data_IF_096902492032
#
_entry.id   IF_096902492032
#
_cell.length_a   1.000
_cell.length_b   1.000
_cell.length_c   1.000
_cell.angle_alpha   90.00
_cell.angle_beta   90.00
_cell.angle_gamma   90.00
#
_symmetry.space_group_name_H-M   'P 1'
#
loop_
_entity.id
_entity.type
_entity.pdbx_description
1 polymer ?
#
# COMPACT_ATOMS: atom_id res chain seq x y z
N UNK A 1 -13.73 -22.39 17.06
CA UNK A 1 -13.87 -22.30 14.94
C UNK A 1 -12.32 -22.09 14.39
N UNK A 2 -12.03 -23.03 13.98
CA UNK A 2 -11.03 -22.96 13.11
C UNK A 2 -11.33 -21.91 12.09
N UNK A 3 -10.86 -21.05 12.02
CA UNK A 3 -11.40 -19.81 10.74
C UNK A 3 -10.74 -20.45 9.67
N UNK A 4 -11.53 -20.61 8.09
CA UNK A 4 -10.93 -20.92 6.99
C UNK A 4 -11.06 -20.10 5.80
N UNK A 5 -10.00 -19.92 5.50
CA UNK A 5 -9.53 -18.90 4.12
C UNK A 5 -10.85 -18.11 3.68
N UNK A 6 -11.02 -17.10 3.75
CA UNK A 6 -12.37 -16.39 2.91
C UNK A 6 -12.04 -16.65 1.37
N UNK A 7 -13.18 -16.76 0.98
CA UNK A 7 -13.36 -17.20 -0.33
C UNK A 7 -13.06 -15.75 -1.35
N UNK A 8 -13.39 -14.54 -1.03
CA UNK A 8 -12.64 -13.79 -1.14
C UNK A 8 -11.26 -13.62 -1.74
N UNK A 9 -10.65 -13.93 -0.67
CA UNK A 9 -8.87 -13.79 -0.47
C UNK A 9 -8.24 -15.05 -1.10
N UNK A 10 -9.12 -15.98 -1.58
CA UNK A 10 -8.52 -17.75 -2.44
C UNK A 10 -9.05 -16.54 -3.62
N UNK A 11 -10.12 -15.84 -4.13
CA UNK A 11 -10.00 -15.20 -5.58
C UNK A 11 -9.17 -13.82 -5.71
N UNK A 12 -8.82 -13.42 -4.84
CA UNK A 12 -7.72 -12.17 -4.75
C UNK A 12 -6.30 -13.32 -5.05
N UNK A 13 -5.90 -14.13 -4.32
CA UNK A 13 -5.08 -14.57 -4.49
C UNK A 13 -4.58 -15.36 -5.41
N UNK A 14 -6.00 -16.21 -6.35
CA UNK A 14 -5.38 -16.41 -7.46
C UNK A 14 -5.47 -15.34 -8.80
N UNK A 15 -6.19 -14.30 -8.66
CA UNK A 15 -6.23 -13.20 -9.82
C UNK A 15 -4.66 -12.43 -9.54
N UNK A 16 -4.28 -12.16 -8.23
CA UNK A 16 -2.92 -11.32 -7.96
C UNK A 16 -1.32 -11.82 -7.18
N UNK A 17 -1.72 -13.19 -7.03
CA UNK A 17 -0.75 -13.68 -6.25
C UNK A 17 -0.34 -13.00 -5.80
N UNK A 18 1.43 -13.17 -4.97
CA UNK A 18 2.45 -12.96 -4.06
C UNK A 18 2.04 -11.37 -4.50
N UNK A 19 2.53 -10.62 -5.38
CA UNK A 19 2.28 -8.80 -5.52
C UNK A 19 0.86 -8.53 -5.13
N UNK A 20 0.05 -9.15 -5.38
CA UNK A 20 -1.64 -8.69 -4.70
C UNK A 20 -1.21 -8.80 -3.79
N UNK A 21 -0.86 -9.66 -3.03
CA UNK A 21 -0.96 -9.93 -1.28
C UNK A 21 -0.32 -9.15 -0.59
N UNK A 22 0.50 -9.00 -1.33
CA UNK A 22 1.56 -7.64 -0.36
C UNK A 22 0.49 -5.88 -0.66
N UNK A 23 -0.03 -6.31 -1.77
CA UNK A 23 -0.50 -4.33 -1.57
C UNK A 23 -1.45 -4.94 -0.81
N UNK A 24 -2.38 -5.67 -0.96
CA UNK A 24 -3.32 -6.24 0.56
C UNK A 24 -3.18 -5.96 1.72
N UNK A 25 -1.45 -6.26 2.16
CA UNK A 25 -1.58 -6.25 3.29
C UNK A 25 -0.82 -4.64 3.66
N UNK A 26 -0.20 -3.75 2.52
CA UNK A 26 -0.08 -3.24 2.91
C UNK A 26 -1.39 -1.95 2.82
N UNK A 27 -2.52 -2.09 1.72
CA UNK A 27 -3.75 -1.75 2.22
C UNK A 27 -4.90 -1.78 3.65
N UNK A 28 -4.46 -3.12 4.42
CA UNK A 28 -4.80 -3.70 5.68
C UNK A 28 -4.28 -2.22 6.58
N UNK A 29 -3.06 -2.79 6.78
CA UNK A 29 -2.30 -1.47 7.67
C UNK A 29 -2.68 -0.11 7.03
N UNK A 30 -3.15 0.49 5.76
CA UNK A 30 -3.94 1.73 5.58
C UNK A 30 -4.69 2.47 6.27
N UNK A 31 -5.41 1.31 7.05
CA UNK A 31 -6.46 1.37 7.91
C UNK A 31 -5.96 1.50 9.34
N UNK A 32 -4.77 1.34 9.46
CA UNK A 32 -4.20 1.94 10.84
C UNK A 32 -2.96 3.04 10.65
N UNK A 33 -2.97 3.83 9.82
CA UNK A 33 -1.71 4.54 9.47
C UNK A 33 -1.38 5.21 10.52
N UNK A 34 -2.41 5.82 11.29
CA UNK A 34 -1.75 6.86 12.40
C UNK A 34 -1.13 6.00 13.36
N UNK A 35 -1.90 4.90 13.82
CA UNK A 35 -1.38 4.01 14.74
C UNK A 35 -0.10 3.28 14.44
N UNK A 36 0.13 2.90 13.07
CA UNK A 36 1.22 2.35 12.66
C UNK A 36 2.53 3.41 12.97
N UNK A 37 2.05 4.75 12.53
CA UNK A 37 2.74 5.86 12.64
C UNK A 37 3.41 5.93 14.06
N UNK A 38 2.63 6.34 15.04
CA UNK A 38 2.83 6.39 16.62
C UNK A 38 3.96 5.56 16.56
N UNK A 39 3.35 3.99 16.07
CA UNK A 39 4.42 2.48 16.98
C UNK A 39 5.83 2.28 16.43
N UNK A 40 5.70 3.02 14.79
CA UNK A 40 6.66 2.92 13.94
C UNK A 40 7.72 4.16 13.49
N UNK A 41 7.31 4.82 13.94
CA UNK A 41 7.14 7.09 13.37
C UNK A 41 7.20 6.61 12.10
N UNK A 42 6.81 5.69 11.05
CA UNK A 42 6.20 5.64 9.82
C UNK A 42 5.42 4.81 9.31
N UNK A 43 4.94 5.31 8.11
CA UNK A 43 4.70 4.44 7.47
C UNK A 43 4.91 4.55 6.35
N UNK A 44 4.99 3.13 4.80
CA UNK A 44 5.75 3.43 3.87
C UNK A 44 4.82 3.74 2.94
N UNK A 45 4.82 4.56 1.82
CA UNK A 45 4.43 5.02 0.40
C UNK A 45 4.34 3.68 -0.40
N UNK A 46 3.08 3.20 -0.72
CA UNK A 46 3.23 2.03 -1.60
C UNK A 46 3.04 2.63 -3.07
N UNK A 47 3.88 2.01 -4.13
CA UNK A 47 4.29 2.20 -5.17
C UNK A 47 4.06 1.04 -6.61
N UNK A 48 2.48 1.32 -6.70
CA UNK A 48 2.57 -0.09 -8.20
C UNK A 48 2.82 -0.06 -9.25
N UNK A 49 3.79 -0.42 -9.79
CA UNK A 49 4.37 -0.20 -11.19
C UNK A 49 4.29 -1.17 -12.19
N UNK A 50 4.41 -1.32 -13.41
CA UNK A 50 4.04 -2.23 -14.11
C UNK A 50 3.65 -1.85 -15.69
N UNK A 51 4.34 -2.41 -16.52
CA UNK A 51 3.74 -2.08 -18.05
C UNK A 51 2.10 -2.02 -18.15
N UNK A 52 1.64 -1.08 -19.36
CA UNK A 52 0.58 -1.27 -20.00
C UNK A 52 -0.12 -2.16 -19.69
N UNK A 53 -1.78 -3.21 -19.00
CA UNK A 53 -2.35 -4.09 -19.56
C UNK A 53 -1.79 -5.27 -18.24
N UNK A 54 -0.78 -4.75 -17.43
CA UNK A 54 -0.52 -5.10 -16.05
C UNK A 54 -1.21 -5.48 -14.94
N UNK A 55 -2.30 -5.14 -15.64
CA UNK A 55 -3.42 -4.92 -14.38
C UNK A 55 -3.87 -4.30 -12.85
N UNK A 56 -2.48 -3.33 -13.00
CA UNK A 56 -2.44 -2.02 -11.84
C UNK A 56 -3.88 -1.82 -11.63
N UNK A 57 -4.37 -1.02 -12.20
CA UNK A 57 -5.90 -0.25 -12.44
C UNK A 57 -7.06 -1.64 -11.70
N UNK A 58 -6.81 -2.73 -12.25
CA UNK A 58 -7.81 -3.97 -11.70
C UNK A 58 -7.44 -4.47 -10.27
N UNK A 59 -6.14 -4.71 -9.93
CA UNK A 59 -5.83 -4.25 -8.41
C UNK A 59 -6.04 -3.27 -7.33
N UNK A 60 -6.15 -1.98 -7.78
CA UNK A 60 -6.21 -0.67 -6.72
C UNK A 60 -7.76 -0.98 -7.36
N UNK A 61 -8.61 -1.35 -7.95
CA UNK A 61 -10.12 -1.53 -8.22
C UNK A 61 -10.49 -2.81 -7.27
N UNK A 62 -10.37 -4.01 -6.91
CA UNK A 62 -10.25 -4.92 -6.50
C UNK A 62 -9.94 -4.62 -4.67
N UNK A 63 -9.00 -3.73 -4.27
CA UNK A 63 -8.83 -3.06 -3.25
C UNK A 63 -9.63 -2.15 -2.54
N UNK A 64 -10.26 -1.52 -3.28
CA UNK A 64 -11.41 -0.36 -2.92
C UNK A 64 -12.87 -1.62 -3.27
N UNK A 65 -12.83 -2.56 -3.91
CA UNK A 65 -14.04 -3.21 -3.84
C UNK A 65 -13.86 -3.88 -2.48
N UNK A 66 -12.87 -4.25 -2.15
CA UNK A 66 -12.46 -5.12 -0.80
C UNK A 66 -13.00 -4.21 0.36
N UNK A 67 -12.87 -2.47 0.20
CA UNK A 67 -13.29 -1.90 1.43
C UNK A 67 -14.83 -1.13 1.02
N UNK A 68 -15.65 -2.11 0.59
CA UNK A 68 -16.98 -1.07 0.17
C UNK A 68 -16.99 0.09 -0.20
N UNK A 69 -15.91 0.84 -1.15
CA UNK A 69 -15.91 1.72 -1.57
C UNK A 69 -15.68 1.62 -3.32
N UNK A 70 -16.43 2.87 -4.00
CA UNK A 70 -15.81 3.02 -5.06
C UNK A 70 -14.60 3.22 -5.31
N UNK A 71 -13.87 2.88 -6.56
CA UNK A 71 -12.42 3.40 -6.76
C UNK A 71 -12.58 4.67 -7.09
N UNK A 72 -11.84 5.06 -6.36
CA UNK A 72 -11.30 6.88 -5.91
C UNK A 72 -10.21 6.68 -6.51
N UNK A 73 -9.42 7.19 -7.61
CA UNK A 73 -7.99 7.73 -7.66
C UNK A 73 -7.81 8.98 -8.21
N UNK A 74 -7.01 9.74 -7.64
CA UNK A 74 -6.60 11.30 -8.36
C UNK A 74 -5.27 11.03 -9.42
N UNK A 75 -5.46 11.36 -10.20
CA UNK A 75 -4.46 11.52 -11.22
C UNK A 75 -3.29 13.12 -11.19
N UNK A 76 -2.45 12.64 -11.28
CA UNK A 76 -1.46 13.67 -10.86
C UNK A 76 -1.71 14.85 -12.42
N UNK A 77 -2.06 14.46 -13.13
CA UNK A 77 -2.17 15.97 -14.33
C UNK A 77 -3.78 16.60 -14.04
N UNK A 78 -4.84 16.39 -13.64
CA UNK A 78 -6.27 16.56 -13.79
C UNK A 78 -6.50 17.32 -12.15
N UNK A 79 -5.98 16.74 -11.00
CA UNK A 79 -5.75 17.29 -9.70
C UNK A 79 -5.22 18.48 -9.22
N UNK A 80 -5.80 19.40 -9.39
CA UNK A 80 -4.85 20.58 -8.87
C UNK A 80 -4.67 20.42 -7.54
N UNK A 81 -3.16 20.60 -6.98
CA UNK A 81 -2.24 20.49 -5.30
C UNK A 81 -3.52 20.85 -4.03
N UNK A 82 -4.14 21.75 -4.45
CA UNK A 82 -5.06 22.28 -3.58
C UNK A 82 -6.26 21.19 -3.20
N UNK A 83 -7.10 20.70 -4.15
CA UNK A 83 -8.07 19.26 -3.86
C UNK A 83 -7.13 18.72 -3.68
N UNK A 84 -5.79 18.05 -3.80
CA UNK A 84 -5.04 16.96 -3.45
C UNK A 84 -5.17 17.15 -2.17
N UNK A 85 -4.61 18.05 -1.27
CA UNK A 85 -4.31 18.58 -0.24
C UNK A 85 -5.68 18.26 0.68
N UNK A 86 -6.47 19.12 0.49
CA UNK A 86 -8.05 18.86 0.73
C UNK A 86 -8.49 17.05 1.05
N UNK A 87 -8.24 16.08 0.21
CA UNK A 87 -8.70 15.10 0.41
C UNK A 87 -7.55 14.73 1.31
N UNK A 88 -6.50 14.34 1.74
CA UNK A 88 -5.45 13.91 2.08
C UNK A 88 -5.97 14.50 3.49
N UNK A 89 -5.66 15.54 4.07
CA UNK A 89 -6.15 15.99 5.06
C UNK A 89 -7.75 15.47 5.23
N UNK A 90 -8.56 15.34 4.82
CA UNK A 90 -9.96 14.11 5.46
C UNK A 90 -9.66 12.89 4.88
N UNK A 91 -8.64 12.15 4.79
CA UNK A 91 -7.98 10.62 4.52
C UNK A 91 -7.55 10.45 5.96
N UNK A 92 -8.44 9.77 6.89
CA UNK A 92 -8.52 9.75 8.43
C UNK A 92 -7.74 8.05 8.33
N UNK A 93 -7.19 6.99 8.72
CA UNK A 93 -6.53 5.71 8.64
C UNK A 93 -7.49 4.93 6.85
N UNK A 94 -6.77 6.01 5.93
CA UNK A 94 -7.35 5.00 4.99
C UNK A 94 -6.28 5.33 3.66
N UNK A 95 -6.44 4.76 2.32
CA UNK A 95 -5.65 4.85 1.51
C UNK A 95 -5.85 5.98 0.90
N UNK A 96 -5.13 6.93 0.36
CA UNK A 96 -5.27 7.76 -1.01
C UNK A 96 -4.24 7.48 -1.85
N UNK A 97 -5.01 6.68 -3.24
CA UNK A 97 -4.99 6.54 -4.21
C UNK A 97 -4.48 7.72 -5.63
N UNK A 98 -3.01 8.02 -5.31
CA UNK A 98 -2.46 8.72 -6.98
C UNK A 98 -2.51 8.04 -8.11
N UNK A 99 -2.70 8.24 -8.82
CA UNK A 99 -2.60 7.87 -10.36
C UNK A 99 -1.76 8.60 -11.03
N UNK A 100 0.05 8.48 -11.69
CA UNK A 100 0.36 8.81 -12.42
C UNK A 100 0.51 8.30 -13.74
N UNK A 101 -0.49 7.73 -14.45
CA UNK A 101 -0.81 7.40 -15.55
C UNK A 101 -0.48 8.44 -16.43
N UNK A 102 0.53 8.70 -17.48
CA UNK A 102 0.55 9.24 -18.37
C UNK A 102 0.79 10.91 -17.77
N UNK A 103 1.41 10.97 -16.36
CA UNK A 103 2.20 12.15 -16.12
C UNK A 103 3.31 12.96 -16.62
N UNK A 104 3.17 13.65 -17.54
CA UNK A 104 4.13 14.22 -18.39
C UNK A 104 4.87 15.11 -17.43
N UNK A 105 6.11 15.11 -17.35
CA UNK A 105 6.89 16.15 -16.37
C UNK A 105 7.27 17.74 -16.75
N UNK A 106 6.61 17.78 -17.44
CA UNK A 106 6.11 19.54 -18.03
C UNK A 106 4.88 20.17 -17.19
N UNK A 107 4.22 18.88 -16.73
CA UNK A 107 3.24 19.43 -15.74
C UNK A 107 3.69 19.73 -14.26
N UNK A 108 3.24 21.09 -14.02
CA UNK A 108 2.94 21.58 -12.90
C UNK A 108 2.44 20.95 -11.08
N UNK A 109 3.08 19.29 -11.47
CA UNK A 109 2.71 18.87 -9.68
C UNK A 109 3.58 19.24 -8.83
N UNK A 110 3.30 19.73 -7.82
CA UNK A 110 4.19 20.36 -6.57
C UNK A 110 4.40 18.86 -5.51
N UNK A 111 5.38 18.52 -5.97
CA UNK A 111 5.90 16.95 -5.22
C UNK A 111 6.32 17.74 -3.93
N UNK A 112 6.93 18.73 -3.91
CA UNK A 112 7.62 19.17 -2.57
C UNK A 112 6.48 19.25 -1.59
N UNK A 113 5.46 19.82 -1.76
CA UNK A 113 3.89 20.08 -1.02
C UNK A 113 3.76 18.78 -0.48
N UNK A 114 3.35 18.12 -1.26
CA UNK A 114 3.15 16.39 -1.45
C UNK A 114 4.17 15.64 -0.37
N UNK A 115 5.13 15.34 -0.19
CA UNK A 115 6.61 15.01 0.44
C UNK A 115 5.87 16.38 1.92
N UNK A 116 6.05 17.35 1.70
CA UNK A 116 5.89 18.06 3.25
C UNK A 116 4.25 17.39 4.35
N UNK A 117 3.34 17.31 3.39
CA UNK A 117 2.68 16.76 4.08
C UNK A 117 2.64 15.41 4.07
N UNK A 118 3.42 14.91 3.77
CA UNK A 118 3.28 13.02 4.07
C UNK A 118 4.40 12.85 5.29
N UNK A 119 5.53 13.94 5.41
CA UNK A 119 6.31 13.67 6.70
C UNK A 119 5.37 14.53 7.67
N UNK A 120 4.60 15.14 7.68
CA UNK A 120 3.52 15.15 8.74
C UNK A 120 3.94 17.20 9.27
N UNK A 121 4.13 17.74 8.00
CA UNK A 121 4.11 19.08 7.91
C UNK A 121 2.59 19.59 8.26
N UNK A 122 2.44 20.54 8.84
CA UNK A 122 0.46 21.17 8.89
C UNK A 122 0.40 21.47 7.24
N UNK A 123 -0.77 21.00 7.19
CA UNK A 123 -1.16 21.09 6.06
C UNK A 123 -1.64 22.88 5.70
N UNK A 124 -1.24 23.76 4.69
CA UNK A 124 -1.75 24.91 4.90
C UNK A 124 -2.34 25.16 3.35
N UNK A 125 -3.56 24.92 3.44
CA UNK A 125 -4.38 25.42 2.25
C UNK A 125 -4.29 27.21 1.78
N UNK A 126 -3.75 27.25 0.92
CA UNK A 126 -3.49 28.30 0.29
C UNK A 126 -4.91 28.76 -0.32
N UNK A 127 -6.13 29.65 0.17
CA UNK A 127 -7.60 30.24 -0.60
C UNK A 127 -8.13 30.62 0.46
N UNK A 128 -7.84 30.59 1.95
CA UNK A 128 -8.72 30.90 2.71
C UNK A 128 -8.01 32.12 3.66
N UNK A 129 -6.91 32.04 3.97
CA UNK A 129 -6.36 33.38 4.81
C UNK A 129 -6.05 32.91 6.39
N UNK A 130 -7.20 31.51 6.78
CA UNK A 130 -7.07 31.33 7.82
C UNK A 130 -6.14 29.63 7.56
N UNK A 131 -5.27 29.74 8.37
CA UNK A 131 -4.47 28.90 8.77
C UNK A 131 -5.05 27.56 9.08
N UNK A 132 -5.38 26.66 8.11
CA UNK A 132 -6.38 25.13 8.61
C UNK A 132 -5.57 25.03 9.75
N UNK A 133 -5.23 25.32 11.02
CA UNK A 133 -4.84 25.02 12.45
C UNK A 133 -4.35 23.49 12.20
N UNK A 134 -3.19 23.29 11.84
CA UNK A 134 -2.59 22.50 12.52
C UNK A 134 -2.73 20.87 12.10
N UNK A 135 -3.55 20.67 11.24
CA UNK A 135 -4.14 19.20 10.29
C UNK A 135 -2.49 18.61 9.76
N UNK A 136 -2.70 17.28 9.95
CA UNK A 136 -1.47 16.80 9.74
C UNK A 136 -2.10 14.98 8.81
N UNK A 137 -1.33 14.82 8.27
CA UNK A 137 -1.74 13.91 7.22
C UNK A 137 -2.01 12.82 8.49
N UNK A 138 -3.29 12.01 7.92
CA UNK A 138 -3.63 11.14 8.77
C UNK A 138 -3.63 9.42 8.18
N UNK A 139 -3.37 9.56 6.72
CA UNK A 139 -4.09 8.41 5.65
C UNK A 139 -2.58 7.35 5.10
N UNK A 140 -2.71 7.26 3.96
CA UNK A 140 -1.66 5.87 3.78
C UNK A 140 -1.81 6.33 2.24
N UNK A 141 -0.57 6.71 1.38
CA UNK A 141 -0.32 7.13 0.09
C UNK A 141 0.23 5.90 -0.57
N UNK A 142 -1.10 5.85 -1.56
CA UNK A 142 -0.46 4.99 -2.41
C UNK A 142 -0.19 5.14 -3.55
N UNK A 143 0.83 5.39 -4.77
CA UNK A 143 1.07 5.89 -6.64
C UNK A 143 0.72 4.61 -6.92
N UNK A 144 0.05 4.80 -8.65
CA UNK A 144 -0.16 4.06 -9.60
C UNK A 144 0.59 4.58 -10.97
N UNK A 145 1.44 3.33 -11.66
CA UNK A 145 1.97 3.92 -13.36
C UNK A 145 3.04 3.63 -12.90
N UNK A 146 3.74 5.01 -12.25
CA UNK A 146 4.73 6.00 -12.86
C UNK A 146 5.97 5.47 -12.12
N UNK A 147 7.46 5.47 -12.40
CA UNK A 147 8.54 5.85 -11.05
C UNK A 147 8.64 6.56 -11.21
N UNK A 148 7.55 8.06 -11.21
CA UNK A 148 7.95 9.24 -10.81
C UNK A 148 9.10 9.72 -9.87
N UNK A 149 9.22 10.74 -9.75
CA UNK A 149 10.50 11.72 -8.46
C UNK A 149 9.96 10.61 -7.44
N UNK A 150 11.06 9.72 -6.79
CA UNK A 150 10.62 8.90 -5.84
C UNK A 150 10.56 10.05 -4.41
N UNK A 151 9.59 10.19 -3.82
CA UNK A 151 9.26 10.98 -2.65
C UNK A 151 10.15 10.61 -2.08
N UNK A 152 10.72 9.58 -1.83
CA UNK A 152 11.46 9.56 -0.54
C UNK A 152 12.04 7.80 -0.27
N UNK A 153 13.11 8.00 -0.08
CA UNK A 153 13.64 6.60 0.59
C UNK A 153 12.44 5.59 1.28
N UNK A 154 11.12 6.20 1.77
CA UNK A 154 10.30 5.48 2.28
C UNK A 154 9.30 4.50 1.33
N UNK A 155 9.41 4.46 -0.05
CA UNK A 155 8.21 3.79 -1.22
C UNK A 155 9.03 2.54 -0.76
N UNK A 156 7.78 1.29 -0.93
CA UNK A 156 7.87 0.12 -1.00
C UNK A 156 6.99 0.11 -2.84
N UNK A 157 7.87 -0.91 -3.80
CA UNK A 157 7.56 -0.63 -5.12
C UNK A 157 7.26 -2.07 -5.44
N UNK A 158 5.66 -2.39 -5.34
CA UNK A 158 5.06 -3.47 -5.70
C UNK A 158 4.85 -3.59 -7.77
N UNK A 159 5.67 -4.73 -7.91
CA UNK A 159 6.12 -4.31 -10.01
C UNK A 159 5.08 -5.14 -10.09
N UNK A 160 4.04 -5.27 -10.90
CA UNK A 160 3.07 -6.05 -11.81
C UNK A 160 3.78 -6.64 -13.04
N UNK A 161 4.32 -7.69 -13.15
CA UNK A 161 4.99 -8.00 -14.41
C UNK A 161 3.67 -8.05 -15.80
N UNK A 162 4.02 -7.58 -17.04
CA UNK A 162 3.14 -8.04 -18.20
C UNK A 162 2.35 -8.90 -17.89
N UNK A 163 1.12 -9.34 -17.58
CA UNK A 163 0.63 -11.00 -17.21
C UNK A 163 -0.69 -10.92 -19.05
N UNK A 164 -0.67 -11.90 -19.49
CA UNK A 164 -1.36 -12.69 -20.36
C UNK A 164 -2.20 -13.62 -19.17
N UNK A 165 -3.36 -13.06 -18.65
CA UNK A 165 -4.15 -13.67 -17.95
C UNK A 165 -4.37 -14.59 -18.36
N UNK A 166 -4.30 -16.11 -16.96
CA UNK A 166 -4.95 -17.00 -17.76
C UNK A 166 -6.09 -17.44 -17.26
N UNK A 167 -7.07 -18.31 -17.67
CA UNK A 167 -8.59 -18.61 -17.54
C UNK A 167 -8.87 -18.63 -16.67
N UNK A 168 -8.24 -18.86 -15.39
CA UNK A 168 -8.12 -18.66 -13.97
C UNK A 168 -8.44 -17.35 -13.03
N UNK A 169 -7.18 -16.93 -13.57
CA UNK A 169 -7.12 -15.40 -13.18
C UNK A 169 -8.43 -14.19 -13.83
N UNK A 170 -8.56 -14.47 -14.99
CA UNK A 170 -9.83 -13.96 -15.78
C UNK A 170 -10.89 -13.82 -14.96
N UNK A 171 -11.61 -15.42 -14.57
CA UNK A 171 -13.02 -16.09 -13.75
C UNK A 171 -12.77 -15.47 -12.22
N UNK A 172 -11.62 -15.40 -11.84
CA UNK A 172 -10.90 -15.07 -10.21
C UNK A 172 -11.43 -13.54 -10.39
N UNK A 173 -11.13 -12.34 -11.48
CA UNK A 173 -10.98 -11.29 -11.12
C UNK A 173 -13.12 -10.64 -11.60
N UNK A 174 -13.38 -12.02 -12.31
CA UNK A 174 -14.95 -11.42 -12.64
C UNK A 174 -15.72 -11.95 -11.35
N UNK A 175 -15.42 -13.35 -10.40
CA UNK A 175 -15.63 -13.57 -9.96
C UNK A 175 -15.79 -12.45 -8.14
N UNK A 176 -14.27 -11.83 -7.90
CA UNK A 176 -14.48 -10.98 -7.32
C UNK A 176 -15.05 -9.53 -7.72
N UNK A 177 -15.59 -9.17 -8.80
CA UNK A 177 -16.43 -8.36 -9.67
C UNK A 177 -17.58 -8.14 -8.55
N UNK A 178 -18.05 -9.87 -8.97
CA UNK A 178 -19.63 -10.40 -8.69
C UNK A 178 -19.94 -10.20 -7.01
N UNK A 179 -18.92 -10.47 -6.51
CA UNK A 179 -18.97 -10.45 -5.02
C UNK A 179 -19.34 -9.17 -4.16
N UNK A 180 -19.79 -7.68 -5.24
CA UNK A 180 -19.42 -6.73 -4.65
C UNK A 180 -21.05 -5.67 -4.27
N UNK A 181 -21.68 -6.46 -3.51
CA UNK A 181 -23.06 -5.82 -3.10
C UNK A 181 -23.21 -6.39 -1.29
N UNK A 182 -22.99 -7.10 -0.49
CA UNK A 182 -22.52 -7.70 0.73
C UNK A 182 -21.87 -8.42 1.05
N UNK A 183 -20.79 -8.66 1.34
CA UNK A 183 -19.34 -9.35 1.36
C UNK A 183 -18.56 -8.97 1.82
N UNK A 184 -18.64 -7.19 1.36
CA UNK A 184 -17.02 -6.72 1.03
C UNK A 184 -16.87 -5.48 2.46
N UNK A 185 -18.06 -5.12 3.19
CA UNK A 185 -17.22 -4.63 4.22
C UNK A 185 -16.80 -6.00 5.64
N UNK A 186 -16.65 -6.67 5.17
CA UNK A 186 -16.27 -7.94 6.54
C UNK A 186 -14.73 -7.88 6.77
N UNK A 187 -13.84 -7.36 5.25
CA UNK A 187 -12.30 -7.25 5.48
C UNK A 187 -11.88 -6.41 6.12
N UNK A 188 -12.62 -4.90 5.89
CA UNK A 188 -12.53 -3.65 6.37
C UNK A 188 -12.91 -3.68 8.20
N UNK A 189 -13.92 -4.34 8.03
CA UNK A 189 -14.91 -4.35 9.42
C UNK A 189 -13.60 -5.19 10.62
N UNK A 190 -12.74 -6.57 9.98
CA UNK A 190 -12.53 -7.64 10.21
C UNK A 190 -11.05 -6.57 10.98
N UNK A 191 -10.12 -5.77 9.78
CA UNK A 191 -9.13 -5.03 10.38
C UNK A 191 -9.28 -4.24 11.01
N UNK A 192 -10.06 -3.23 11.23
CA UNK A 192 -10.27 -2.07 11.71
C UNK A 192 -10.59 -2.43 13.56
N UNK A 193 -11.25 -4.00 13.80
CA UNK A 193 -11.96 -4.69 14.74
C UNK A 193 -10.54 -4.54 15.57
N UNK A 194 -9.52 -5.23 15.07
CA UNK A 194 -8.20 -5.82 15.35
C UNK A 194 -7.18 -5.34 16.08
N UNK A 195 -7.53 -3.98 16.78
CA UNK A 195 -6.32 -3.10 16.96
C UNK A 195 -5.21 -3.93 17.91
N UNK A 196 -5.56 -4.76 19.05
CA UNK A 196 -4.86 -5.36 19.62
C UNK A 196 -3.62 -5.86 18.18
N UNK A 197 -3.90 -7.05 18.02
CA UNK A 197 -3.25 -7.65 16.60
C UNK A 197 -2.49 -6.95 16.09
N UNK A 198 -2.60 -5.64 15.23
CA UNK A 198 -2.06 -5.17 14.70
C UNK A 198 -0.27 -4.36 15.77
N UNK A 199 -0.66 -4.08 16.61
CA UNK A 199 0.02 -3.40 17.50
C UNK A 199 1.20 -4.94 17.94
N UNK A 200 0.92 -5.77 18.10
CA UNK A 200 1.38 -7.25 18.36
C UNK A 200 2.17 -7.58 17.21
N UNK A 201 1.47 -7.33 16.05
CA UNK A 201 2.47 -8.07 14.66
C UNK A 201 3.18 -6.29 14.69
N UNK A 202 3.48 -5.56 14.15
CA UNK A 202 4.13 -4.55 14.79
C UNK A 202 5.15 -4.47 15.49
N UNK A 203 4.88 -5.08 16.58
CA UNK A 203 6.23 -5.21 17.91
C UNK A 203 6.86 -6.15 17.40
N UNK A 204 7.49 -7.10 15.99
CA UNK A 204 8.06 -8.03 15.53
C UNK A 204 8.47 -7.17 14.35
N UNK A 205 8.78 -5.48 13.97
CA UNK A 205 9.24 -5.44 13.25
C UNK A 205 10.84 -5.09 13.26
N UNK A 206 11.14 -4.74 14.35
CA UNK A 206 12.55 -4.79 14.80
C UNK A 206 13.51 -6.38 14.13
N UNK A 207 12.86 -7.61 14.91
CA UNK A 207 13.38 -8.68 14.33
C UNK A 207 13.42 -8.63 12.85
N UNK A 208 12.64 -8.08 12.32
CA UNK A 208 12.67 -8.50 10.88
C UNK A 208 13.06 -7.69 10.10
N UNK A 209 13.49 -6.32 10.72
CA UNK A 209 14.90 -5.30 10.41
C UNK A 209 16.33 -6.23 10.32
N UNK A 210 16.29 -6.45 11.50
CA UNK A 210 17.69 -7.42 12.14
C UNK A 210 17.93 -8.48 11.21
N UNK A 211 16.85 -9.43 10.82
CA UNK A 211 16.70 -10.58 10.06
C UNK A 211 16.77 -9.93 8.51
N UNK A 212 16.52 -8.78 8.04
CA UNK A 212 16.68 -8.62 6.51
C UNK A 212 17.96 -7.80 6.81
N UNK A 213 18.78 -7.32 7.32
CA UNK A 213 20.12 -6.48 6.99
C UNK A 213 21.42 -7.72 7.35
N UNK A 214 20.88 -9.17 8.30
CA UNK A 214 22.00 -9.83 8.38
C UNK A 214 21.86 -10.93 7.18
N UNK A 215 20.69 -10.72 6.05
CA UNK A 215 20.65 -11.26 4.47
C UNK A 215 21.78 -10.34 4.33
N UNK A 216 21.18 -9.20 4.08
CA UNK A 216 21.88 -8.30 2.49
C UNK A 216 22.48 -7.47 3.11
N UNK A 217 23.29 -7.40 4.21
CA UNK A 217 24.34 -6.51 4.70
C UNK A 217 24.05 -5.12 5.14
N UNK A 218 25.14 -4.39 4.86
CA UNK A 218 25.15 -2.51 4.74
C UNK A 218 24.44 -1.93 3.38
N UNK A 219 24.51 -2.54 2.28
CA UNK A 219 23.41 -2.33 1.41
C UNK A 219 22.42 -2.44 1.86
N UNK A 220 21.39 -2.71 2.68
CA UNK A 220 20.13 -2.37 2.63
C UNK A 220 20.10 -1.10 4.33
N UNK A 221 19.87 0.66 3.97
CA UNK A 221 19.54 1.37 4.66
C UNK A 221 18.52 1.28 5.69
N UNK A 222 18.16 0.96 6.83
CA UNK A 222 17.47 0.92 8.51
C UNK A 222 16.07 1.35 7.58
N UNK A 223 15.87 2.50 6.85
CA UNK A 223 14.86 3.02 7.33
C UNK A 223 14.06 1.94 5.73
N UNK A 224 15.22 1.77 5.11
CA UNK A 224 14.36 0.66 3.28
C UNK A 224 14.12 -0.68 4.56
N UNK A 225 14.88 -1.20 5.21
CA UNK A 225 14.62 -2.51 5.68
C UNK A 225 13.34 -2.36 6.80
N UNK A 226 13.05 -1.78 7.23
CA UNK A 226 11.97 -1.16 8.09
C UNK A 226 10.65 -1.11 7.16
N UNK A 227 10.73 -0.35 6.41
CA UNK A 227 9.47 -0.09 5.20
C UNK A 227 9.41 -1.93 4.61
N UNK A 228 10.20 -2.50 4.84
CA UNK A 228 9.91 -3.80 4.21
C UNK A 228 8.82 -4.67 5.37
N UNK A 229 10.28 -4.59 6.82
CA UNK A 229 9.81 -5.27 7.67
C UNK A 229 8.25 -4.86 8.16
N UNK A 230 7.89 -4.00 7.74
CA UNK A 230 6.22 -3.43 8.21
C UNK A 230 5.36 -4.37 7.14
N UNK A 231 6.00 -3.97 6.09
CA UNK A 231 5.11 -5.05 5.10
C UNK A 231 4.88 -6.84 5.52
N UNK A 232 6.19 -7.01 5.91
CA UNK A 232 6.72 -8.58 6.50
C UNK A 232 5.52 -8.72 7.99
N UNK A 233 5.34 -7.75 8.72
CA UNK A 233 4.53 -7.82 9.66
C UNK A 233 2.83 -7.62 9.39
N UNK A 234 2.51 -7.31 8.17
CA UNK A 234 1.49 -7.05 7.91
C UNK A 234 0.71 -8.23 6.81
N UNK A 235 1.69 -8.92 6.27
CA UNK A 235 1.34 -10.48 6.00
C UNK A 235 0.98 -11.08 7.11
N UNK A 236 2.16 -11.20 8.00
CA UNK A 236 1.51 -11.90 9.55
C UNK A 236 0.21 -12.12 10.02
N UNK A 237 0.03 -10.82 9.74
CA UNK A 237 -1.14 -9.90 9.99
C UNK A 237 -2.57 -10.26 9.40
N UNK A 238 -2.17 -10.36 7.99
CA UNK A 238 -3.60 -10.71 7.11
C UNK A 238 -3.53 -12.64 7.52
N UNK A 239 -2.39 -13.05 7.92
CA UNK A 239 -2.83 -14.39 8.36
C UNK A 239 -3.15 -14.75 9.40
N UNK A 240 -3.29 -14.19 10.51
CA UNK A 240 -4.10 -14.10 12.33
C UNK A 240 -5.45 -13.48 11.91
N UNK A 241 -5.82 -13.07 10.62
CA UNK A 241 -7.12 -12.45 10.26
C UNK A 241 -8.12 -13.53 9.58
N UNK A 242 -7.39 -13.47 8.65
CA UNK A 242 -7.51 -14.80 7.51
C UNK A 242 -7.31 -16.02 6.57
N UNK A 243 -6.39 -16.37 7.94
CA UNK A 243 -5.88 -17.88 7.33
C UNK A 243 -5.26 -18.16 6.11
N UNK A 244 -4.35 -17.20 5.82
CA UNK A 244 -3.34 -17.16 4.01
C UNK A 244 -3.12 -18.47 3.63
N UNK A 245 -2.94 -18.99 3.30
CA UNK A 245 -3.11 -20.40 2.58
C UNK A 245 -0.95 -20.16 2.82
N UNK A 246 -0.25 -20.85 3.44
CA UNK A 246 0.86 -21.33 3.55
C UNK A 246 1.70 -21.28 2.73
N UNK A 247 1.49 -21.61 1.49
CA UNK A 247 2.37 -21.23 -0.08
C UNK A 247 2.03 -19.99 -0.16
N UNK A 248 1.17 -19.04 -0.56
CA UNK A 248 1.05 -17.80 -0.33
C UNK A 248 1.54 -17.30 0.44
N UNK A 249 1.50 -17.50 1.71
CA UNK A 249 1.99 -16.39 2.69
C UNK A 249 3.68 -16.13 2.29
N UNK A 250 4.33 -17.87 2.10
CA UNK A 250 5.50 -17.47 2.11
C UNK A 250 6.31 -17.14 0.97
N UNK A 251 5.33 -17.15 -0.32
CA UNK A 251 5.48 -16.56 -1.71
C UNK A 251 5.30 -14.92 -1.06
N UNK A 252 4.50 -14.64 -0.48
CA UNK A 252 4.37 -13.16 -0.36
C UNK A 252 5.65 -12.56 0.88
N UNK A 253 6.27 -13.21 1.73
CA UNK A 253 7.04 -12.82 2.19
C UNK A 253 8.83 -12.86 1.28
N UNK A 254 9.06 -14.04 0.35
CA UNK A 254 9.93 -13.81 -0.68
C UNK A 254 9.44 -12.65 -0.82
N UNK A 255 8.84 -12.87 -2.05
CA UNK A 255 8.55 -11.34 -3.07
C UNK A 255 8.56 -9.91 -1.96
N UNK A 256 8.30 -9.44 -0.54
CA UNK A 256 8.95 -8.77 -0.15
C UNK A 256 10.21 -8.26 0.14
N UNK A 257 11.05 -9.68 0.73
CA UNK A 257 12.63 -9.90 0.63
C UNK A 257 12.90 -9.33 -0.75
N UNK A 258 12.42 -10.11 -1.94
CA UNK A 258 12.65 -9.27 -3.41
C UNK A 258 12.78 -8.18 -3.51
N UNK A 259 12.08 -7.58 -2.98
CA UNK A 259 11.63 -6.01 -2.94
C UNK A 259 12.64 -5.05 -2.27
N UNK A 260 13.15 -5.81 -1.10
CA UNK A 260 13.97 -5.09 -0.78
C UNK A 260 15.52 -5.30 -0.69
N UNK A 261 15.79 -6.12 -1.83
CA UNK A 261 17.17 -6.59 -2.53
C UNK A 261 17.14 -5.88 -3.87
N UNK A 262 16.08 -4.97 -4.50
CA UNK A 262 16.16 -4.51 -5.68
C UNK A 262 16.09 -2.94 -5.38
N UNK A 263 15.78 -2.93 -3.92
CA UNK A 263 16.03 -1.63 -3.55
C UNK A 263 17.61 -0.93 -3.00
N UNK A 264 18.13 -1.85 -2.62
CA UNK A 264 19.35 -2.18 -1.79
C UNK A 264 20.69 -1.94 -2.74
N UNK A 265 20.07 -2.59 -4.18
CA UNK A 265 20.94 -2.66 -5.44
C UNK A 265 20.44 -1.22 -6.33
N UNK A 266 19.44 -0.53 -6.04
CA UNK A 266 19.53 0.74 -6.76
C UNK A 266 20.28 1.74 -6.02
N UNK A 267 20.23 1.90 -4.84
CA UNK A 267 21.16 2.42 -3.89
C UNK A 267 22.45 2.96 -4.77
N UNK A 268 22.99 1.65 -4.87
CA UNK A 268 24.38 1.81 -6.00
C UNK A 268 24.85 2.19 -6.64
N UNK A 269 23.70 3.01 -7.53
CA UNK A 269 24.01 3.36 -9.05
C UNK A 269 23.98 4.77 -8.62
N UNK A 270 23.88 5.58 -7.51
CA UNK A 270 23.87 6.52 -7.56
C UNK A 270 25.00 7.65 -7.27
#
# INVERSE_FOLDING_TARGET
MHKQTPNWLTQFLIAFGAPGLVALAWWAGAFHAQRIRELQATYPILQITGPAGSGKTTLVSSLWGLSGSEPVSYSANTCSMGALLAFLARAVNRPVVIDESGYDSNENFDWNALRECYDGKPMSTRGTGIPAEGMRFQGALAFIGGEGEVLNRRIVNVHLPRLHPSEAQRNAIQALNELQVGHFTEFVETVRANTVQVAYRLGHVAAYVESMQEDMGPDLPTDSARNHAQLRALLDLLDDLFQVPDEALHQGHCFVNDMAWRHAGSGARL
#
